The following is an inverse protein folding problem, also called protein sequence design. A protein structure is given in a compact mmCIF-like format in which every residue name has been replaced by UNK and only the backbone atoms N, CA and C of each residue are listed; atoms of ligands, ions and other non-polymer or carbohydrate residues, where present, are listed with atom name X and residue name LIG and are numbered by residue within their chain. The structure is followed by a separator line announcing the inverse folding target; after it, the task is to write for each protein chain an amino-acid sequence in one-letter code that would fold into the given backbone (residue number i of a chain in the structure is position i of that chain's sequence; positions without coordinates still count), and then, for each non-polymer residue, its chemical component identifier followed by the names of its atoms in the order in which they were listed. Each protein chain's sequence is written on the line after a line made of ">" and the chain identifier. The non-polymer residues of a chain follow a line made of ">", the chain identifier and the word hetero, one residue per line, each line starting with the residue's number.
data_IF_096049776214
#
_entry.id   IF_096049776214
#
_cell.length_a   1.000
_cell.length_b   1.000
_cell.length_c   1.000
_cell.angle_alpha   90.00
_cell.angle_beta   90.00
_cell.angle_gamma   90.00
#
_symmetry.space_group_name_H-M   'P 1'
#
loop_
_entity.id
_entity.type
_entity.pdbx_description
1 polymer ?
#
# COMPACT_ATOMS: atom_id res chain seq x y z
N UNK A 1 2.08 -3.36 12.97
CA UNK A 1 1.18 -2.30 12.77
C UNK A 1 1.20 -0.75 13.84
N UNK A 2 0.87 -1.53 15.15
CA UNK A 2 0.19 -0.45 15.99
C UNK A 2 1.84 0.36 16.93
N UNK A 3 3.04 -0.12 16.94
CA UNK A 3 4.20 0.45 18.07
C UNK A 3 5.36 0.97 16.66
N UNK A 4 4.82 2.28 15.94
CA UNK A 4 5.86 3.02 15.03
C UNK A 4 7.51 3.35 16.21
N UNK A 5 6.59 3.91 17.06
CA UNK A 5 7.47 4.47 18.12
C UNK A 5 8.64 3.54 18.88
N UNK A 6 7.88 2.51 18.95
CA UNK A 6 9.23 1.75 19.45
C UNK A 6 9.75 0.81 18.21
N UNK A 7 9.30 0.78 17.43
CA UNK A 7 9.84 0.32 15.74
C UNK A 7 11.11 1.39 15.62
N UNK A 8 10.84 2.60 15.92
CA UNK A 8 12.05 3.38 15.40
C UNK A 8 13.15 3.39 16.43
N UNK A 9 12.74 3.21 18.22
CA UNK A 9 13.33 3.02 19.19
C UNK A 9 14.67 1.86 18.66
N UNK A 10 13.73 0.75 18.31
CA UNK A 10 15.01 -0.37 18.21
C UNK A 10 15.66 -0.29 16.58
N UNK A 11 14.78 -0.05 16.12
CA UNK A 11 16.13 0.76 14.66
C UNK A 11 16.84 1.19 14.94
N UNK A 12 17.13 2.25 15.51
CA UNK A 12 18.24 3.56 15.85
C UNK A 12 19.36 2.95 17.27
N UNK A 13 18.61 1.68 17.96
CA UNK A 13 19.27 0.91 18.78
C UNK A 13 20.45 0.00 17.75
N UNK A 14 19.30 -1.10 16.85
CA UNK A 14 20.55 -1.76 15.74
C UNK A 14 21.47 -0.75 15.22
N UNK A 15 20.88 0.54 14.57
CA UNK A 15 22.24 1.40 14.12
C UNK A 15 23.56 1.77 14.60
N UNK A 16 22.95 1.71 15.73
CA UNK A 16 24.18 1.87 17.02
C UNK A 16 25.24 0.59 17.28
N UNK A 17 24.45 -0.05 17.32
CA UNK A 17 25.45 -1.77 17.36
C UNK A 17 25.92 -2.28 16.03
N UNK A 18 25.32 -2.05 14.66
CA UNK A 18 25.61 -2.47 13.72
C UNK A 18 26.40 -1.13 12.75
N UNK A 19 27.60 -1.18 12.49
CA UNK A 19 27.98 -0.28 11.70
C UNK A 19 27.91 -0.56 9.99
N UNK A 20 27.32 1.13 9.30
CA UNK A 20 26.35 0.94 8.07
C UNK A 20 26.82 -0.18 7.01
N UNK A 21 28.11 -0.46 6.70
CA UNK A 21 28.70 -0.95 6.34
C UNK A 21 28.38 -2.78 6.27
N UNK A 22 28.07 -3.02 7.34
CA UNK A 22 27.36 -4.68 7.89
C UNK A 22 25.76 -4.72 7.84
N UNK A 23 25.27 -3.70 7.52
CA UNK A 23 23.96 -3.56 7.29
C UNK A 23 22.97 -5.03 6.64
N UNK A 24 22.86 -5.82 7.51
CA UNK A 24 22.00 -7.28 6.72
C UNK A 24 20.98 -6.43 5.55
N UNK A 25 20.47 -7.36 4.13
CA UNK A 25 18.94 -6.66 3.95
C UNK A 25 17.87 -7.06 4.53
N UNK A 26 17.88 -8.50 5.63
CA UNK A 26 16.90 -7.87 6.76
C UNK A 26 16.23 -6.63 7.52
N UNK A 27 17.66 -6.10 7.88
CA UNK A 27 17.70 -4.63 8.70
C UNK A 27 17.14 -3.41 7.16
N UNK A 28 17.89 -3.68 6.73
CA UNK A 28 16.94 -2.71 5.34
C UNK A 28 15.63 -2.44 5.07
N UNK A 29 15.42 -3.89 5.10
CA UNK A 29 13.86 -4.38 4.39
C UNK A 29 13.02 -4.18 5.62
N UNK A 30 13.50 -4.07 6.77
CA UNK A 30 12.53 -3.45 8.46
C UNK A 30 12.53 -1.98 8.29
N UNK A 31 13.45 -1.63 7.76
CA UNK A 31 13.72 0.01 7.99
C UNK A 31 12.54 0.69 6.76
N UNK A 32 12.55 0.16 5.36
CA UNK A 32 11.89 0.11 4.28
C UNK A 32 10.45 0.33 4.97
N UNK A 33 9.56 -0.71 5.56
CA UNK A 33 8.36 -1.07 6.20
C UNK A 33 7.95 -0.09 7.52
N UNK A 34 9.18 0.14 7.85
CA UNK A 34 9.14 1.42 9.00
C UNK A 34 8.31 2.87 8.24
N UNK A 35 9.74 3.21 7.27
CA UNK A 35 9.45 4.52 6.79
C UNK A 35 7.60 4.42 5.85
N UNK A 36 7.38 3.38 5.35
CA UNK A 36 6.06 3.41 4.56
C UNK A 36 5.35 3.29 5.39
N UNK A 37 5.06 2.62 6.97
CA UNK A 37 4.17 2.87 7.60
C UNK A 37 3.69 4.00 8.07
N UNK A 38 5.02 5.26 8.25
CA UNK A 38 4.97 6.35 8.89
C UNK A 38 4.45 7.57 7.72
N UNK A 39 4.64 7.01 6.87
CA UNK A 39 4.21 7.74 5.49
C UNK A 39 5.06 7.84 4.48
N UNK A 40 6.40 7.88 4.90
CA UNK A 40 7.47 8.18 4.19
C UNK A 40 7.96 7.46 2.95
N UNK A 41 7.11 7.95 2.15
CA UNK A 41 7.22 6.52 0.59
C UNK A 41 8.87 6.55 -0.24
N UNK A 42 8.89 7.82 0.26
CA UNK A 42 10.16 8.66 -0.51
C UNK A 42 11.99 7.38 0.38
N UNK A 43 11.63 7.56 1.80
CA UNK A 43 12.68 6.91 2.64
C UNK A 43 12.54 4.98 2.15
N UNK A 44 10.99 4.81 2.17
CA UNK A 44 10.70 3.37 2.31
C UNK A 44 11.22 2.70 0.44
N UNK A 45 11.03 3.22 -0.40
CA UNK A 45 11.39 3.28 -1.42
C UNK A 45 13.12 2.92 -1.65
N UNK A 46 14.30 3.92 -1.09
CA UNK A 46 15.84 3.82 -0.87
C UNK A 46 15.42 2.50 0.05
N UNK A 47 15.28 2.38 0.75
CA UNK A 47 15.56 1.26 2.03
C UNK A 47 15.09 -0.18 1.54
N UNK A 48 13.79 -0.45 0.32
CA UNK A 48 13.50 -1.27 -0.50
C UNK A 48 14.52 -1.50 -1.51
N UNK A 49 15.08 -0.37 -2.18
CA UNK A 49 15.91 -0.81 -3.34
C UNK A 49 17.12 -1.55 -3.09
N UNK A 50 17.49 -1.27 -1.80
CA UNK A 50 18.86 -1.62 -1.07
C UNK A 50 18.71 -3.25 -0.77
N UNK A 51 17.35 -3.60 0.11
CA UNK A 51 17.21 -4.63 0.63
C UNK A 51 16.67 -6.16 -0.88
N UNK A 52 16.35 -5.63 -1.86
CA UNK A 52 16.18 -6.57 -3.28
C UNK A 52 17.47 -6.98 -3.61
N UNK A 53 18.47 -6.73 -3.43
CA UNK A 53 19.64 -6.69 -4.26
C UNK A 53 19.98 -8.21 -3.23
N UNK A 54 18.96 -8.67 -2.64
CA UNK A 54 19.46 -10.02 -1.60
C UNK A 54 18.21 -11.00 -2.29
N UNK A 55 18.58 -12.14 -2.21
CA UNK A 55 17.40 -13.46 -2.87
C UNK A 55 16.74 -13.55 -2.25
N UNK A 56 16.49 -13.41 -0.47
CA UNK A 56 15.55 -13.81 0.15
C UNK A 56 14.48 -12.71 0.06
N UNK A 57 14.74 -11.46 -0.03
CA UNK A 57 13.96 -10.07 0.30
C UNK A 57 13.50 -9.56 -0.91
N UNK A 58 14.48 -9.85 -2.00
CA UNK A 58 14.07 -9.87 -3.15
C UNK A 58 12.70 -9.31 -3.92
N UNK A 59 11.96 -10.58 -3.81
CA UNK A 59 10.28 -10.53 -3.92
C UNK A 59 9.86 -9.55 -3.41
N UNK A 60 9.65 -9.64 -2.10
CA UNK A 60 9.12 -9.16 -1.32
C UNK A 60 9.33 -7.08 -1.22
N UNK A 61 10.40 -7.21 -0.98
CA UNK A 61 10.71 -5.66 -1.20
C UNK A 61 10.49 -4.76 -2.70
N UNK A 62 10.69 -6.05 -3.70
CA UNK A 62 10.42 -5.44 -5.21
C UNK A 62 8.53 -5.20 -5.06
N UNK A 63 7.71 -6.25 -4.23
CA UNK A 63 6.32 -6.01 -4.27
C UNK A 63 6.15 -4.65 -3.44
N UNK A 64 6.41 -4.45 -2.18
CA UNK A 64 6.27 -3.07 -1.51
C UNK A 64 6.74 -1.99 -2.51
N UNK A 65 8.07 -2.22 -3.14
CA UNK A 65 8.56 -0.95 -3.95
C UNK A 65 6.99 -0.58 -4.94
N UNK A 66 6.64 -1.76 -5.23
CA UNK A 66 5.22 -1.23 -6.77
C UNK A 66 3.86 -0.89 -6.12
N UNK A 67 4.05 -1.47 -4.69
CA UNK A 67 3.17 -1.19 -4.13
C UNK A 67 2.76 0.76 -3.78
N UNK A 68 4.03 1.56 -3.45
CA UNK A 68 4.49 2.50 -3.06
C UNK A 68 4.41 3.23 -4.52
N UNK A 69 5.08 2.87 -5.51
CA UNK A 69 4.40 3.37 -6.89
C UNK A 69 3.63 3.67 -7.57
N UNK A 70 2.54 3.05 -7.50
CA UNK A 70 1.22 3.08 -7.13
C UNK A 70 0.17 3.27 -6.69
N UNK A 71 0.36 3.53 -5.43
CA UNK A 71 -0.42 4.61 -4.15
C UNK A 71 0.42 5.25 -3.43
N UNK A 72 1.54 6.33 -3.79
CA UNK A 72 2.52 6.65 -2.89
C UNK A 72 1.86 7.51 -1.36
N UNK A 73 0.92 7.43 -1.61
CA UNK A 73 0.45 8.57 0.24
C UNK A 73 -0.35 7.44 0.50
N UNK A 74 -0.01 6.10 0.33
CA UNK A 74 -0.73 4.96 0.88
C UNK A 74 -3.03 4.94 1.44
N UNK A 75 -3.16 6.12 0.75
CA UNK A 75 -4.53 6.26 0.64
C UNK A 75 -5.23 4.88 0.24
N UNK A 76 -6.52 5.18 0.86
CA UNK A 76 -7.45 3.95 0.95
C UNK A 76 -8.00 3.83 -0.41
N UNK A 77 -7.59 3.12 -1.74
CA UNK A 77 -7.86 3.13 -3.00
C UNK A 77 -9.51 3.08 -3.24
N UNK A 78 -9.94 3.84 -4.17
CA UNK A 78 -11.51 4.05 -3.90
C UNK A 78 -12.42 4.37 -3.22
N UNK A 79 -11.93 5.49 -1.97
CA UNK A 79 -12.37 6.16 -1.27
C UNK A 79 -12.67 7.82 -1.60
N UNK A 80 -12.02 8.44 -2.55
CA UNK A 80 -12.14 9.55 -2.54
C UNK A 80 -13.01 9.70 -3.91
N UNK A 81 -13.58 8.46 -4.47
CA UNK A 81 -14.63 8.74 -5.34
C UNK A 81 -15.75 9.77 -4.93
N UNK A 82 -16.36 10.08 -3.42
CA UNK A 82 -17.15 10.40 -3.35
C UNK A 82 -16.90 11.80 -2.87
N UNK A 83 -15.71 12.04 -2.93
CA UNK A 83 -15.21 13.66 -2.60
C UNK A 83 -15.12 14.57 -4.07
N UNK A 84 -15.03 13.65 -5.07
CA UNK A 84 -14.84 14.36 -6.21
C UNK A 84 -16.26 14.06 -6.80
N UNK A 85 -17.53 13.99 -6.56
CA UNK A 85 -18.82 14.21 -6.47
C UNK A 85 -19.23 15.26 -5.64
N UNK A 86 -18.70 15.37 -4.56
CA UNK A 86 -18.96 16.63 -3.17
C UNK A 86 -18.47 17.92 -3.64
N UNK A 87 -17.27 17.77 -4.14
CA UNK A 87 -16.71 18.82 -4.78
C UNK A 87 -17.00 19.60 -6.11
N UNK A 88 -17.93 18.98 -6.92
CA UNK A 88 -19.12 19.30 -8.12
C UNK A 88 -20.39 19.34 -7.41
N UNK A 89 -20.82 20.68 -6.66
CA UNK A 89 -21.94 21.03 -6.36
C UNK A 89 -22.19 21.80 -7.57
N UNK A 90 -23.21 21.40 -8.28
CA UNK A 90 -23.51 22.32 -9.45
C UNK A 90 -23.76 24.24 -9.76
N UNK A 91 -23.35 24.77 -8.51
CA UNK A 91 -23.37 26.31 -8.39
C UNK A 91 -21.41 26.69 -8.43
N UNK A 92 -20.81 25.70 -8.40
CA UNK A 92 -19.33 26.68 -8.33
C UNK A 92 -18.73 26.30 -10.05
N UNK A 93 -19.06 25.30 -11.07
CA UNK A 93 -18.44 25.34 -12.06
C UNK A 93 -18.90 26.23 -13.09
N UNK A 94 -19.59 27.40 -12.75
CA UNK A 94 -19.59 28.50 -14.18
C UNK A 94 -18.75 29.63 -13.78
N UNK A 95 -17.65 29.33 -12.45
CA UNK A 95 -17.02 30.73 -12.26
C UNK A 95 -15.66 30.62 -12.62
N UNK A 96 -15.33 29.16 -12.53
CA UNK A 96 -13.80 28.93 -12.68
C UNK A 96 -13.06 28.84 -14.16
N UNK A 97 -14.19 28.92 -15.33
CA UNK A 97 -13.70 28.99 -16.54
C UNK A 97 -13.35 30.39 -17.26
N UNK A 98 -12.80 31.77 -16.84
CA UNK A 98 -12.95 32.89 -16.81
C UNK A 98 -11.68 33.45 -16.85
N UNK A 99 -11.07 32.79 -16.48
CA UNK A 99 -9.32 33.27 -16.34
C UNK A 99 -8.20 32.80 -16.62
N UNK A 100 -7.34 32.89 -17.83
CA UNK A 100 -6.00 33.38 -18.12
C UNK A 100 -5.06 32.42 -19.12
N UNK A 101 -4.98 32.26 -20.65
CA UNK A 101 -4.06 32.18 -21.40
C UNK A 101 -3.02 31.86 -20.91
N UNK A 102 -2.26 31.44 -22.01
CA UNK A 102 -0.66 31.54 -22.18
C UNK A 102 0.68 31.13 -21.72
N UNK A 103 1.35 30.50 -21.68
CA UNK A 103 2.39 30.67 -22.94
C UNK A 103 3.40 29.16 -22.84
N UNK A 104 3.88 29.08 -23.78
CA UNK A 104 5.07 28.10 -23.93
C UNK A 104 6.72 28.25 -23.78
N UNK A 105 7.42 27.78 -23.72
CA UNK A 105 9.07 27.53 -24.13
C UNK A 105 9.48 26.55 -23.82
N UNK A 106 10.16 26.43 -24.76
CA UNK A 106 10.84 24.91 -25.30
C UNK A 106 12.66 24.64 -24.39
N UNK A 107 12.81 23.90 -24.60
CA UNK A 107 14.10 23.36 -23.95
C UNK A 107 14.70 21.99 -24.27
N UNK A 108 15.60 21.85 -24.91
CA UNK A 108 16.38 20.39 -25.43
C UNK A 108 17.63 20.37 -24.69
N UNK A 109 17.69 18.98 -24.50
CA UNK A 109 19.04 18.54 -23.91
C UNK A 109 19.11 17.14 -23.34
N UNK A 110 20.09 16.30 -23.56
CA UNK A 110 20.74 15.16 -24.08
C UNK A 110 21.33 14.81 -22.35
N UNK A 111 21.41 13.32 -22.36
CA UNK A 111 22.08 12.47 -21.93
C UNK A 111 22.24 11.82 -20.62
N UNK A 112 22.13 10.24 -20.87
CA UNK A 112 23.37 9.63 -19.50
C UNK A 112 22.91 9.41 -18.46
N UNK A 113 22.65 8.76 -17.56
CA UNK A 113 23.27 8.67 -16.13
C UNK A 113 22.20 8.33 -14.95
N UNK A 114 21.65 6.66 -14.76
CA UNK A 114 20.81 6.45 -13.95
C UNK A 114 21.42 6.95 -12.65
N UNK A 115 20.76 7.67 -11.83
CA UNK A 115 21.02 8.06 -10.26
C UNK A 115 20.05 7.03 -9.48
N UNK A 116 20.38 7.29 -8.50
CA UNK A 116 19.22 6.47 -7.50
C UNK A 116 18.19 8.07 -7.13
N UNK A 117 18.58 9.01 -7.74
CA UNK A 117 17.67 10.44 -6.97
C UNK A 117 16.40 10.40 -8.41
N UNK A 118 16.61 9.69 -9.07
CA UNK A 118 15.33 9.26 -9.82
C UNK A 118 13.86 8.77 -9.34
N UNK A 119 14.37 7.83 -8.57
CA UNK A 119 13.63 6.98 -7.48
C UNK A 119 12.57 7.97 -6.65
N UNK A 120 13.09 9.05 -6.30
CA UNK A 120 12.58 9.93 -5.39
C UNK A 120 10.82 10.36 -5.95
N UNK A 121 10.13 9.97 -5.51
CA UNK A 121 8.82 10.44 -5.82
C UNK A 121 8.66 12.08 -5.19
N UNK A 122 9.03 12.70 -5.74
CA UNK A 122 9.18 14.72 -5.45
C UNK A 122 7.43 14.70 -4.72
N UNK A 123 7.16 14.61 -3.43
CA UNK A 123 6.34 15.42 -2.75
C UNK A 123 6.29 16.59 -2.80
N UNK A 124 5.74 17.04 -4.02
CA UNK A 124 5.68 18.66 -4.38
C UNK A 124 5.12 19.29 -5.85
N UNK A 125 3.42 19.54 -5.76
CA UNK A 125 3.59 20.45 -6.80
C UNK A 125 3.59 19.90 -8.13
N UNK A 126 3.59 18.89 -8.70
CA UNK A 126 3.75 18.31 -9.66
C UNK A 126 2.93 17.07 -10.02
N UNK A 127 1.53 16.61 -9.24
CA UNK A 127 1.19 15.63 -9.43
C UNK A 127 1.03 14.41 -10.41
N UNK A 128 0.22 15.27 -11.59
CA UNK A 128 0.52 14.56 -12.53
C UNK A 128 1.57 13.97 -13.07
N UNK A 129 3.00 14.33 -12.74
CA UNK A 129 4.34 13.91 -13.36
C UNK A 129 4.93 12.66 -12.26
N UNK A 130 4.69 13.12 -11.48
CA UNK A 130 4.97 12.02 -10.36
C UNK A 130 4.07 10.14 -10.35
N UNK A 131 2.72 10.80 -10.44
CA UNK A 131 1.95 9.18 -11.12
C UNK A 131 2.29 8.96 -12.30
N UNK A 132 2.89 9.82 -13.31
CA UNK A 132 2.84 9.07 -14.69
C UNK A 132 4.35 8.29 -14.16
N UNK A 133 5.41 8.91 -13.69
CA UNK A 133 6.63 8.19 -13.63
C UNK A 133 6.26 7.36 -12.00
N UNK A 134 6.19 7.35 -11.18
CA UNK A 134 5.21 6.33 -10.43
C UNK A 134 4.80 4.81 -10.74
N UNK A 135 3.44 4.89 -12.10
CA UNK A 135 3.15 3.90 -12.84
C UNK A 135 4.10 3.13 -13.78
N UNK A 136 4.99 3.96 -14.48
CA UNK A 136 6.00 3.84 -15.41
C UNK A 136 7.32 2.70 -14.65
N UNK A 137 7.62 3.29 -13.18
CA UNK A 137 8.53 2.97 -12.29
C UNK A 137 8.14 0.95 -11.89
N UNK A 138 6.72 1.21 -11.31
CA UNK A 138 5.85 0.07 -11.16
C UNK A 138 5.73 -1.25 -11.83
N UNK A 139 5.41 -0.66 -13.41
CA UNK A 139 5.30 -1.17 -15.16
C UNK A 139 6.77 -2.05 -15.29
N UNK A 140 8.15 -1.49 -15.11
CA UNK A 140 9.32 -2.31 -14.66
C UNK A 140 9.51 -3.08 -13.87
N UNK A 141 8.91 -3.27 -12.50
CA UNK A 141 9.13 -3.63 -11.44
C UNK A 141 8.64 -5.10 -11.33
N UNK A 142 7.14 -4.72 -11.77
CA UNK A 142 6.21 -6.01 -12.00
C UNK A 142 6.64 -6.95 -13.78
N UNK A 143 7.48 -6.48 -14.10
CA UNK A 143 8.52 -7.21 -15.31
C UNK A 143 9.23 -8.25 -14.76
N UNK A 144 9.84 -8.04 -13.78
CA UNK A 144 11.40 -8.58 -13.18
C UNK A 144 9.81 -9.79 -11.74
N UNK A 145 9.12 -8.99 -11.70
CA UNK A 145 8.34 -10.35 -11.09
C UNK A 145 7.36 -11.30 -11.64
N UNK A 146 7.32 -11.10 -13.08
CA UNK A 146 6.86 -11.66 -13.76
C UNK A 146 6.17 -13.17 -14.24
N UNK A 147 7.65 -13.75 -13.56
CA UNK A 147 7.71 -15.34 -14.20
C UNK A 147 7.49 -16.06 -12.15
N UNK A 148 6.92 -15.07 -11.33
CA UNK A 148 6.71 -15.48 -10.58
C UNK A 148 4.17 -15.08 -10.10
N UNK A 149 3.95 -14.99 -11.59
CA UNK A 149 3.02 -14.38 -11.67
C UNK A 149 1.74 -15.66 -11.21
N UNK A 150 2.02 -16.92 -10.46
CA UNK A 150 1.36 -17.78 -9.40
C UNK A 150 1.37 -17.55 -8.24
N UNK A 151 2.02 -16.29 -8.05
CA UNK A 151 1.60 -15.87 -6.41
C UNK A 151 0.33 -15.09 -6.37
N UNK A 152 -0.25 -15.68 -5.20
CA UNK A 152 -1.64 -14.23 -5.48
C UNK A 152 -1.35 -12.68 -5.25
N UNK A 153 -0.16 -12.50 -4.57
CA UNK A 153 0.67 -11.08 -4.47
C UNK A 153 0.56 -10.38 -6.09
N UNK A 154 1.62 -11.22 -6.07
CA UNK A 154 1.93 -10.70 -7.48
C UNK A 154 0.77 -10.00 -8.39
N UNK A 155 0.07 -11.80 -8.39
CA UNK A 155 -1.48 -11.36 -9.50
C UNK A 155 -2.31 -10.00 -9.03
N UNK A 156 -2.48 -9.98 -7.54
CA UNK A 156 -3.02 -8.97 -7.10
C UNK A 156 -2.07 -7.66 -7.59
N UNK A 157 -0.99 -7.14 -7.71
CA UNK A 157 -0.24 -6.11 -7.85
C UNK A 157 -0.09 -5.85 -9.35
N UNK A 158 0.28 -7.26 -10.22
CA UNK A 158 -0.70 -6.63 -11.62
C UNK A 158 -1.90 -6.09 -11.90
N UNK A 159 -2.70 -6.62 -11.45
CA UNK A 159 -4.40 -6.16 -11.72
C UNK A 159 -4.48 -4.99 -11.17
N UNK A 160 -3.98 -4.56 -10.15
CA UNK A 160 -4.09 -3.26 -9.15
C UNK A 160 -3.39 -2.01 -10.25
N UNK A 161 -2.29 -2.08 -10.60
CA UNK A 161 -1.67 -1.40 -11.45
C UNK A 161 -2.24 -1.22 -12.64
N UNK A 162 -2.52 -2.19 -13.19
CA UNK A 162 -3.40 -1.90 -14.46
C UNK A 162 -4.96 -1.39 -14.25
N UNK A 163 -6.10 -2.37 -12.95
CA UNK A 163 -6.80 -0.92 -12.63
C UNK A 163 -6.79 0.73 -12.53
N UNK A 164 -5.32 0.95 -11.82
CA UNK A 164 -4.75 2.64 -11.42
C UNK A 164 -4.51 3.56 -12.69
N UNK A 165 -4.25 2.76 -14.05
CA UNK A 165 -3.42 2.90 -15.34
C UNK A 165 -4.38 4.18 -15.82
N UNK A 166 -5.37 4.93 -15.53
CA UNK A 166 -6.02 6.09 -15.92
C UNK A 166 -6.77 5.12 -17.21
N UNK A 167 -6.64 4.10 -17.20
CA UNK A 167 -7.10 3.97 -19.10
C UNK A 167 -8.40 2.70 -18.56
N UNK A 168 -10.11 2.80 -19.02
CA UNK A 168 -10.91 2.00 -18.83
C UNK A 168 -10.77 0.80 -19.02
N UNK A 169 -10.08 0.47 -20.51
CA UNK A 169 -10.38 -0.97 -20.58
C UNK A 169 -9.43 -1.56 -19.96
N UNK A 170 -8.22 -1.01 -19.27
CA UNK A 170 -7.50 -1.56 -18.36
C UNK A 170 -8.08 -2.12 -16.90
N UNK A 171 -9.22 -1.10 -16.48
CA UNK A 171 -9.58 -1.37 -15.58
C UNK A 171 -10.65 -1.84 -15.74
N UNK A 172 -11.33 -2.38 -16.71
CA UNK A 172 -12.59 -3.62 -17.08
C UNK A 172 -11.53 -5.06 -17.32
N UNK A 173 -10.69 -5.02 -17.34
CA UNK A 173 -9.47 -6.02 -17.77
C UNK A 173 -8.77 -6.30 -16.04
N UNK A 174 -8.63 -5.16 -15.27
CA UNK A 174 -8.23 -5.47 -14.05
C UNK A 174 -9.53 -6.74 -13.50
N UNK A 175 -10.48 -5.81 -13.25
CA UNK A 175 -11.95 -6.50 -12.97
C UNK A 175 -12.00 -7.83 -13.46
N UNK A 176 -12.12 -8.36 -14.46
CA UNK A 176 -12.20 -9.39 -15.23
C UNK A 176 -11.58 -10.81 -14.18
N UNK A 177 -10.03 -9.93 -14.28
CA UNK A 177 -9.46 -11.08 -13.75
C UNK A 177 -8.87 -11.06 -12.05
N UNK A 178 -9.61 -9.83 -11.34
CA UNK A 178 -10.05 -10.07 -9.92
C UNK A 178 -11.23 -11.02 -9.72
N UNK A 179 -12.00 -10.87 -10.74
CA UNK A 179 -13.38 -11.39 -10.56
C UNK A 179 -12.88 -13.18 -11.02
N UNK A 180 -12.25 -13.48 -11.64
CA UNK A 180 -11.54 -14.94 -11.92
C UNK A 180 -10.53 -15.05 -10.74
N UNK A 181 -10.08 -14.86 -10.55
CA UNK A 181 -9.33 -15.27 -8.82
C UNK A 181 -10.23 -15.10 -8.29
N UNK A 182 -11.33 -14.48 -8.24
CA UNK A 182 -12.26 -14.67 -7.01
C UNK A 182 -12.65 -16.08 -7.39
N UNK A 183 -13.28 -16.46 -8.61
CA UNK A 183 -14.33 -17.78 -8.82
C UNK A 183 -12.95 -19.05 -8.59
N UNK A 184 -11.58 -18.87 -8.89
CA UNK A 184 -10.55 -19.86 -8.75
C UNK A 184 -10.30 -20.06 -7.27
N UNK A 185 -9.99 -19.11 -6.35
CA UNK A 185 -9.80 -19.44 -4.63
C UNK A 185 -10.10 -17.96 -4.25
N UNK A 186 -11.11 -18.04 -3.86
CA UNK A 186 -11.74 -16.91 -2.70
C UNK A 186 -11.03 -16.23 -1.59
N UNK A 187 -9.74 -15.14 -1.87
CA UNK A 187 -8.77 -14.49 -1.06
C UNK A 187 -9.64 -12.84 -0.61
N UNK A 188 -8.51 -13.00 0.49
CA UNK A 188 -8.83 -11.22 0.74
C UNK A 188 -8.44 -10.12 0.14
N UNK A 189 -7.15 -10.67 -1.03
CA UNK A 189 -6.32 -9.90 -1.78
C UNK A 189 -7.34 -9.50 -2.96
N UNK A 190 -7.80 -10.89 -3.83
CA UNK A 190 -8.89 -11.04 -4.57
C UNK A 190 -10.26 -10.63 -4.59
N UNK A 191 -10.89 -10.47 -3.15
CA UNK A 191 -12.39 -9.89 -3.20
C UNK A 191 -11.87 -8.29 -2.50
N UNK A 192 -11.18 -7.73 -2.43
CA UNK A 192 -10.31 -6.34 -1.84
C UNK A 192 -9.98 -5.72 -3.18
N UNK A 193 -9.44 -6.12 -4.23
CA UNK A 193 -9.16 -5.81 -5.42
C UNK A 193 -10.49 -5.81 -6.11
N UNK A 194 -11.16 -7.12 -6.53
CA UNK A 194 -12.30 -6.54 -7.05
C UNK A 194 -13.40 -4.94 -6.19
N UNK A 195 -13.25 -5.12 -5.22
CA UNK A 195 -13.93 -4.22 -3.95
C UNK A 195 -13.79 -2.63 -4.70
N UNK A 196 -11.84 -2.73 -5.01
CA UNK A 196 -11.89 -1.74 -5.44
C UNK A 196 -11.73 -0.99 -6.92
N UNK A 197 -11.67 -2.38 -7.83
CA UNK A 197 -12.14 -2.08 -9.11
C UNK A 197 -14.14 -1.74 -9.11
N UNK A 198 -14.58 -2.01 -8.44
CA UNK A 198 -16.38 -1.93 -8.21
C UNK A 198 -16.22 -0.24 -7.87
N UNK A 199 -15.28 0.20 -7.01
CA UNK A 199 -15.37 1.55 -6.43
C UNK A 199 -15.00 2.77 -7.57
N UNK A 200 -13.59 2.65 -8.43
CA UNK A 200 -13.39 2.38 -9.82
C UNK A 200 -14.40 3.04 -10.81
N UNK A 201 -15.25 1.68 -10.79
CA UNK A 201 -16.37 1.92 -11.99
C UNK A 201 -17.81 2.74 -10.99
N UNK A 202 -17.58 3.33 -10.54
CA UNK A 202 -18.80 3.94 -9.32
C UNK A 202 -20.30 2.84 -9.25
N UNK A 203 -19.66 1.88 -8.81
CA UNK A 203 -20.47 1.01 -8.12
C UNK A 203 -20.09 0.18 -6.85
N UNK A 204 -20.88 1.69 -5.81
CA UNK A 204 -20.34 1.90 -4.40
C UNK A 204 -21.31 0.48 -3.48
N UNK A 205 -22.58 0.51 -3.91
CA UNK A 205 -23.17 -0.91 -3.69
C UNK A 205 -22.64 -1.85 -3.83
N UNK A 206 -22.35 -2.25 -4.96
CA UNK A 206 -21.41 -3.79 -5.35
C UNK A 206 -20.18 -3.93 -4.37
N UNK A 207 -19.57 -2.73 -4.29
CA UNK A 207 -17.96 -3.09 -3.83
C UNK A 207 -18.71 -3.35 -2.41
N UNK A 208 -19.35 -2.47 -1.47
CA UNK A 208 -20.21 -3.16 -0.24
C UNK A 208 -20.56 -4.57 0.15
N UNK A 209 -21.67 -5.01 -1.49
CA UNK A 209 -21.63 -6.23 -1.33
C UNK A 209 -20.46 -7.35 -0.91
N UNK A 210 -20.02 -6.92 -1.86
CA UNK A 210 -18.49 -7.58 -2.00
C UNK A 210 -17.59 -7.71 -0.21
N UNK A 211 -17.53 -6.72 0.06
CA UNK A 211 -16.35 -6.07 1.35
C UNK A 211 -16.81 -7.10 2.26
N UNK A 212 -18.53 -6.57 2.84
CA UNK A 212 -19.21 -7.16 3.45
C UNK A 212 -19.20 -9.22 4.17
N UNK A 213 -18.44 -9.80 2.80
CA UNK A 213 -17.99 -11.14 2.72
C UNK A 213 -16.62 -11.26 3.56
N UNK A 214 -16.10 -10.69 3.86
CA UNK A 214 -15.02 -10.64 4.84
C UNK A 214 -15.34 -10.62 5.87
N UNK A 215 -16.40 -10.59 6.37
CA UNK A 215 -16.50 -10.10 7.82
C UNK A 215 -16.73 -12.02 8.49
N UNK A 216 -16.33 -13.05 7.61
CA UNK A 216 -16.28 -14.71 7.58
C UNK A 216 -14.91 -14.94 7.56
N UNK A 217 -13.57 -13.97 7.32
CA UNK A 217 -12.19 -14.39 7.32
C UNK A 217 -11.88 -13.99 9.00
N UNK A 218 -11.65 -14.49 9.44
CA UNK A 218 -10.44 -14.64 11.11
C UNK A 218 -8.83 -13.66 10.80
N UNK A 219 -8.96 -12.84 11.53
CA UNK A 219 -7.91 -11.78 11.94
C UNK A 219 -6.28 -13.03 11.76
N UNK A 220 -5.70 -12.87 10.98
CA UNK A 220 -4.35 -13.45 11.13
C UNK A 220 -3.62 -12.23 10.66
N UNK A 221 -2.04 -12.62 10.77
CA UNK A 221 -1.07 -11.49 10.96
C UNK A 221 -0.73 -11.47 9.10
N UNK A 222 -1.13 -12.49 8.49
CA UNK A 222 -1.02 -12.53 6.66
C UNK A 222 -2.10 -12.04 5.91
N UNK A 223 -3.45 -11.94 7.20
CA UNK A 223 -4.60 -11.25 6.44
C UNK A 223 -4.43 -10.38 7.06
N UNK A 224 -3.97 -9.21 7.83
CA UNK A 224 -3.90 -8.31 9.11
C UNK A 224 -4.69 -7.17 7.59
N UNK A 225 -3.42 -6.92 6.81
CA UNK A 225 -2.78 -5.49 6.41
C UNK A 225 -4.72 -5.59 5.18
N UNK A 226 -4.61 -6.71 4.27
CA UNK A 226 -6.04 -6.51 3.30
C UNK A 226 -7.33 -6.72 4.44
N UNK A 227 -7.22 -7.00 5.18
CA UNK A 227 -8.88 -7.43 6.24
C UNK A 227 -8.47 -5.43 6.54
N UNK A 228 -7.89 -4.91 7.11
CA UNK A 228 -7.51 -3.14 7.78
C UNK A 228 -8.00 -2.55 6.17
N UNK A 229 -7.58 -2.67 5.03
CA UNK A 229 -7.98 -1.78 3.80
C UNK A 229 -9.13 -1.90 3.70
N UNK A 230 -9.49 -3.21 3.64
CA UNK A 230 -10.91 -3.53 3.68
C UNK A 230 -11.88 -2.45 4.02
N UNK A 231 -11.79 -3.01 5.49
CA UNK A 231 -12.64 -1.95 6.72
C UNK A 231 -12.84 -0.81 6.52
N UNK A 232 -11.48 -0.17 6.10
CA UNK A 232 -11.29 1.18 5.88
C UNK A 232 -12.41 1.73 4.78
N UNK A 233 -11.98 1.34 3.46
CA UNK A 233 -12.85 1.24 2.55
C UNK A 233 -14.33 0.86 2.53
N UNK A 234 -14.76 0.09 3.16
CA UNK A 234 -16.52 0.17 3.79
C UNK A 234 -16.87 0.73 4.90
N UNK A 235 -16.11 1.69 5.66
CA UNK A 235 -16.49 2.40 6.39
C UNK A 235 -16.42 3.58 5.74
N UNK A 236 -15.29 4.10 4.94
CA UNK A 236 -15.50 4.93 3.63
C UNK A 236 -17.54 5.02 3.16
N UNK A 237 -17.18 3.75 2.41
CA UNK A 237 -18.44 3.33 1.76
C UNK A 237 -19.91 3.93 2.72
N UNK A 238 -19.50 3.05 3.81
CA UNK A 238 -21.05 3.41 4.96
C UNK A 238 -21.55 4.98 5.04
N UNK A 239 -19.89 5.83 5.29
CA UNK A 239 -20.11 7.22 5.83
C UNK A 239 -20.43 7.89 4.40
N UNK A 240 -20.20 7.60 3.25
CA UNK A 240 -20.92 7.99 1.97
C UNK A 240 -22.61 7.98 1.99
N UNK A 241 -23.16 6.54 2.54
CA UNK A 241 -24.33 6.20 2.61
C UNK A 241 -24.99 6.92 3.75
N UNK A 242 -24.86 7.60 4.33
CA UNK A 242 -24.99 8.14 5.62
C UNK A 242 -25.42 7.41 6.90
N UNK A 243 -24.64 6.30 6.74
CA UNK A 243 -24.90 5.62 8.17
C UNK A 243 -23.19 5.24 8.92
N UNK A 244 -22.93 6.33 9.54
CA UNK A 244 -21.54 6.66 10.54
C UNK A 244 -21.87 5.57 11.74
N UNK A 245 -22.50 5.19 11.83
CA UNK A 245 -22.42 3.77 13.45
C UNK A 245 -22.40 2.87 12.68
N UNK A 246 -22.09 2.32 11.81
CA UNK A 246 -21.74 1.54 11.09
C UNK A 246 -19.74 1.21 10.46
N UNK A 247 -19.92 2.67 10.39
CA UNK A 247 -18.42 2.93 9.45
C UNK A 247 -17.18 3.27 11.22
N UNK A 248 -18.30 3.39 12.25
CA UNK A 248 -17.46 3.37 13.75
C UNK A 248 -17.79 2.42 13.99
N UNK A 249 -18.54 1.11 13.92
CA UNK A 249 -17.60 -0.53 14.79
C UNK A 249 -16.74 -0.92 13.84
N UNK A 250 -16.78 -0.58 12.55
CA UNK A 250 -15.42 -0.56 11.92
C UNK A 250 -14.30 -0.16 12.20
N UNK A 251 -14.22 0.77 12.34
CA UNK A 251 -13.02 1.74 12.71
C UNK A 251 -12.58 0.98 13.84
N UNK A 252 -13.49 1.00 14.55
CA UNK A 252 -13.13 0.39 16.64
C UNK A 252 -12.88 -0.46 16.07
N UNK A 253 -13.24 -1.71 15.29
CA UNK A 253 -12.74 -3.26 15.10
C UNK A 253 -11.52 -3.04 14.57
N UNK A 254 -10.98 -2.55 13.67
CA UNK A 254 -9.02 -2.08 13.50
C UNK A 254 -8.24 -1.55 14.47
N UNK A 255 -8.88 -0.57 15.31
CA UNK A 255 -8.03 -0.19 15.72
C UNK A 255 -7.55 -1.65 17.42
N UNK A 256 -8.76 -1.79 17.50
CA UNK A 256 -8.71 -3.24 18.64
C UNK A 256 -7.43 -4.18 18.04
N UNK A 257 -7.86 -4.38 16.88
CA UNK A 257 -7.01 -5.58 16.22
C UNK A 257 -5.22 -5.17 15.95
N UNK A 258 -5.39 -3.78 15.75
CA UNK A 258 -4.17 -3.07 15.55
C UNK A 258 -3.73 -3.07 16.85
N UNK A 259 -4.26 -2.68 17.47
CA UNK A 259 -3.60 -2.86 19.47
C UNK A 259 -3.59 -4.22 19.84
N UNK A 260 -4.23 -5.63 19.63
CA UNK A 260 -3.72 -7.04 20.07
C UNK A 260 -2.92 -7.38 19.62
N UNK A 261 -2.53 -7.33 17.99
CA UNK A 261 -0.70 -7.66 17.36
C UNK A 261 -0.02 -7.27 17.96
N UNK A 262 -0.47 -5.79 18.49
CA UNK A 262 0.68 -4.85 19.50
C UNK A 262 1.12 -5.69 21.15
N UNK A 263 0.05 -6.20 21.42
CA UNK A 263 0.45 -6.88 22.85
C UNK A 263 0.89 -8.26 22.84
N UNK A 264 0.30 -9.24 21.52
CA UNK A 264 0.92 -10.42 21.12
C UNK A 264 2.23 -10.16 21.59
N UNK A 265 2.83 -9.28 20.33
CA UNK A 265 4.24 -9.52 19.66
C UNK A 265 4.73 -8.94 21.25
N UNK A 266 4.47 -8.31 21.74
CA UNK A 266 5.13 -7.77 23.24
C UNK A 266 5.37 -9.10 23.92
N UNK A 267 4.22 -9.95 23.94
CA UNK A 267 4.67 -10.88 25.27
C UNK A 267 5.51 -12.30 24.42
N UNK A 268 5.29 -12.47 23.24
CA UNK A 268 6.10 -13.14 22.59
C UNK A 268 7.53 -12.92 22.43
N UNK A 269 8.19 -11.51 22.63
CA UNK A 269 9.34 -10.86 22.74
C UNK A 269 9.91 -11.18 24.56
N UNK A 270 9.02 -10.83 25.70
CA UNK A 270 9.19 -11.12 26.91
C UNK A 270 9.20 -13.04 27.01
N UNK A 271 9.13 -13.32 26.15
CA UNK A 271 8.90 -15.14 26.54
C UNK A 271 10.29 -15.92 26.16
N UNK A 272 11.09 -14.80 24.50
CA UNK A 272 12.31 -15.42 24.06
C UNK A 272 13.46 -14.74 24.98
N UNK A 273 13.51 -13.95 25.46
CA UNK A 273 14.16 -13.22 26.84
C UNK A 273 14.27 -14.33 28.30
N UNK A 274 13.73 -15.23 28.19
CA UNK A 274 14.31 -15.91 29.69
C UNK A 274 15.31 -16.58 29.34
N UNK A 275 16.58 -16.54 30.18
CA UNK A 275 17.47 -17.69 29.84
C UNK A 275 17.73 -18.53 30.41
N UNK A 276 17.84 -19.03 29.77
CA UNK A 276 18.51 -21.00 30.12
C UNK A 276 19.53 -20.76 31.32
N UNK A 277 19.20 -20.75 32.52
CA UNK A 277 19.33 -20.65 33.78
C UNK A 277 19.79 -22.49 34.12
N UNK A 278 20.36 -22.95 33.44
CA UNK A 278 20.65 -24.71 33.88
C UNK A 278 22.03 -24.65 34.50
N UNK A 279 22.01 -24.48 35.86
CA UNK A 279 22.82 -25.63 36.71
C UNK A 279 24.43 -25.93 36.38
N UNK A 280 25.19 -24.74 37.21
CA UNK A 280 26.14 -25.29 37.84
C UNK A 280 25.72 -25.98 39.15
N UNK A 281 26.35 -27.34 38.85
CA UNK A 281 26.44 -28.41 40.75
C UNK A 281 27.43 -29.77 40.07
N UNK A 282 28.23 -29.15 40.81
CA UNK A 282 29.29 -30.08 41.28
C UNK A 282 29.69 -31.53 40.67
#
# INVERSE_FOLDING_TARGET
>A
MGQLSKVSVLLDKLDKVIPAGQTNSGHKFARGLYHWYIGDSCNALKHFNLSRLDATYMEEATCNMVEICVNPNNRVIGSLIFDTERRITPTDAQRAAEVGSERATNGYGDNSGMDASSLAVSSGAGGDSAEAVGHQTAERLLKTLNAKKDKQNVRFLINLHSALSKNKASLEKAFNNFAQMNTECESLPAIYGAAVCYMLLQQPQRAKNALKRLAKYSWTPESAEFLEKAWLLLADIYIAMDKPDMAHELLKRCLQFNQAFTAAVAVASSSSSSPSSSSSSS
#
